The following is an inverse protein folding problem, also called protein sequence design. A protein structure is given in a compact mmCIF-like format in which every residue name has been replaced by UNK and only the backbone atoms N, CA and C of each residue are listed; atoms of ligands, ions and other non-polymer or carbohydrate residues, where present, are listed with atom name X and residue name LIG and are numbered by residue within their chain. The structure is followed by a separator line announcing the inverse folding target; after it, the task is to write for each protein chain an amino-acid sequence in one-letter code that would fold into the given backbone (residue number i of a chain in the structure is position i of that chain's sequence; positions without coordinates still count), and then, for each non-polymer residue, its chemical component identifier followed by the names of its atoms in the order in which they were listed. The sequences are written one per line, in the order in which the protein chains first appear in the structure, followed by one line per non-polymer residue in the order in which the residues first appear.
data_IF_351117016011
#
_entry.id   IF_351117016011
#
_cell.length_a   1.000
_cell.length_b   1.000
_cell.length_c   1.000
_cell.angle_alpha   90.00
_cell.angle_beta   90.00
_cell.angle_gamma   90.00
#
_symmetry.space_group_name_H-M   'P 1'
#
loop_
_entity.id
_entity.type
_entity.pdbx_description
1 polymer ?
#
# COMPACT_ATOMS: atom_id res chain seq x y z
N UNK A 1 11.56 -8.39 -4.77
CA UNK A 1 10.19 -8.05 -4.71
C UNK A 1 9.11 -8.89 -3.52
N UNK A 2 8.69 -8.55 -2.92
CA UNK A 2 7.70 -9.32 -2.21
C UNK A 2 6.85 -10.00 -2.60
N UNK A 3 6.80 -11.49 -2.63
CA UNK A 3 6.01 -12.42 -3.54
C UNK A 3 4.49 -12.63 -3.10
N UNK A 4 3.49 -12.11 -3.63
CA UNK A 4 2.13 -11.78 -3.33
C UNK A 4 2.15 -13.47 -3.44
N UNK A 5 1.07 -14.13 -2.82
CA UNK A 5 0.02 -15.33 -2.87
C UNK A 5 -1.37 -14.38 -3.16
N UNK A 6 -2.12 -15.46 -3.44
CA UNK A 6 -3.53 -15.56 -3.37
C UNK A 6 -3.98 -15.87 -2.17
N UNK A 7 -3.23 -16.24 -0.70
CA UNK A 7 -3.49 -16.47 0.14
C UNK A 7 -3.35 -15.13 1.02
N UNK A 8 -1.97 -14.21 0.46
CA UNK A 8 -1.99 -12.50 0.74
C UNK A 8 -3.03 -11.42 0.51
N UNK A 9 -3.58 -12.33 -0.67
CA UNK A 9 -5.09 -11.17 -1.36
C UNK A 9 -6.47 -11.83 -0.16
N UNK A 10 -6.00 -13.08 -0.01
CA UNK A 10 -7.32 -13.20 1.30
C UNK A 10 -7.24 -12.36 2.51
N UNK A 11 -5.93 -13.02 2.78
CA UNK A 11 -5.68 -12.32 4.51
C UNK A 11 -6.00 -10.56 4.68
N UNK A 12 -5.31 -9.74 3.90
CA UNK A 12 -5.29 -8.29 3.77
C UNK A 12 -6.63 -7.67 3.13
N UNK A 13 -7.16 -8.69 2.28
CA UNK A 13 -8.52 -8.64 1.03
C UNK A 13 -9.90 -8.94 1.70
N UNK A 14 -10.04 -9.90 2.67
CA UNK A 14 -11.12 -10.73 2.51
C UNK A 14 -12.44 -10.02 2.80
N UNK A 15 -12.51 -9.16 3.79
CA UNK A 15 -13.24 -7.72 4.00
C UNK A 15 -13.51 -6.86 3.13
N UNK A 16 -12.50 -6.01 2.68
CA UNK A 16 -12.58 -4.93 1.35
C UNK A 16 -13.11 -5.58 0.27
N UNK A 17 -12.83 -6.40 -0.04
CA UNK A 17 -12.71 -7.99 -1.38
C UNK A 17 -14.31 -8.47 -1.54
N UNK A 18 -15.21 -8.41 -0.19
CA UNK A 18 -16.04 -9.51 0.26
C UNK A 18 -15.65 -11.30 -0.50
N UNK A 19 -14.64 -11.38 -0.19
CA UNK A 19 -14.10 -12.43 -0.50
C UNK A 19 -14.43 -13.43 0.13
N UNK A 20 -14.75 -14.46 -0.62
CA UNK A 20 -14.77 -16.13 0.47
C UNK A 20 -13.96 -17.16 -0.87
N UNK A 21 -13.77 -18.25 0.30
CA UNK A 21 -13.12 -19.60 -1.02
C UNK A 21 -14.38 -20.37 -1.25
N UNK A 22 -14.42 -20.56 -2.41
CA UNK A 22 -15.23 -21.62 -3.18
C UNK A 22 -14.84 -22.67 -3.03
N UNK A 23 -13.50 -23.25 -3.54
CA UNK A 23 -12.79 -24.35 -4.14
C UNK A 23 -11.23 -24.20 -4.41
N UNK A 24 -10.56 -25.17 -3.23
CA UNK A 24 -9.17 -25.06 -3.89
C UNK A 24 -8.36 -24.39 -2.55
N UNK A 25 -8.80 -24.51 -1.07
CA UNK A 25 -8.10 -23.71 0.09
C UNK A 25 -6.86 -23.97 0.48
N UNK A 26 -6.75 -25.14 0.37
CA UNK A 26 -5.46 -25.50 0.02
C UNK A 26 -4.29 -24.95 -1.07
N UNK A 27 -4.72 -24.74 -2.24
CA UNK A 27 -3.82 -24.01 -2.81
C UNK A 27 -3.89 -22.23 -3.37
N UNK A 28 -4.27 -21.55 -1.96
CA UNK A 28 -3.81 -20.46 -1.83
C UNK A 28 -2.40 -19.74 -1.61
N UNK A 29 -1.21 -21.01 -1.21
CA UNK A 29 0.16 -20.28 -1.17
C UNK A 29 0.59 -20.33 -2.79
N UNK A 30 -0.53 -20.74 -4.20
CA UNK A 30 -0.20 -20.00 -5.30
C UNK A 30 0.72 -18.64 -5.52
N UNK A 31 1.57 -18.39 -6.07
CA UNK A 31 1.89 -17.05 -6.86
C UNK A 31 1.32 -16.25 -7.67
N UNK A 32 1.25 -14.67 -6.95
CA UNK A 32 0.21 -13.45 -8.15
C UNK A 32 1.44 -13.10 -8.62
N UNK A 33 2.28 -14.00 -9.87
CA UNK A 33 3.42 -13.16 -10.55
C UNK A 33 3.45 -11.75 -11.12
N UNK A 34 1.86 -11.42 -11.62
CA UNK A 34 1.38 -10.15 -12.11
C UNK A 34 0.17 -9.45 -11.18
N UNK A 35 0.75 -8.00 -10.93
CA UNK A 35 -0.46 -7.65 -9.93
C UNK A 35 -1.97 -6.88 -10.51
N UNK A 36 -2.15 -7.70 -11.92
CA UNK A 36 -2.93 -7.26 -12.46
C UNK A 36 -3.93 -8.09 -12.61
N UNK A 37 -5.21 -7.92 -12.86
CA UNK A 37 -6.22 -9.11 -13.16
C UNK A 37 -6.08 -8.98 -14.75
N UNK A 38 -7.17 -9.90 -15.47
CA UNK A 38 -7.70 -10.44 -16.33
C UNK A 38 -8.54 -11.17 -16.38
N UNK A 39 -9.58 -10.50 -17.67
CA UNK A 39 -11.17 -11.64 -17.36
C UNK A 39 -10.91 -12.14 -19.13
N UNK A 40 -11.03 -13.28 -18.93
CA UNK A 40 -10.35 -14.41 -19.99
C UNK A 40 -11.74 -14.72 -21.11
N UNK A 41 -12.40 -13.09 -21.33
CA UNK A 41 -13.39 -13.64 -22.52
C UNK A 41 -12.86 -14.27 -23.86
N UNK A 42 -11.82 -13.60 -24.39
CA UNK A 42 -10.89 -13.56 -25.79
C UNK A 42 -10.53 -15.29 -25.33
N UNK A 43 -9.70 -15.87 -24.45
CA UNK A 43 -9.45 -16.77 -23.91
C UNK A 43 -10.32 -18.19 -23.52
N UNK A 44 -11.92 -18.11 -23.39
CA UNK A 44 -12.73 -18.89 -23.69
C UNK A 44 -12.88 -18.98 -24.76
N UNK A 45 -13.41 -18.28 -25.90
CA UNK A 45 -13.09 -18.67 -27.24
C UNK A 45 -11.90 -19.53 -28.31
N UNK A 46 -11.13 -19.52 -27.21
CA UNK A 46 -9.88 -20.68 -27.20
C UNK A 46 -8.62 -19.78 -28.06
N UNK A 47 -8.75 -18.90 -27.90
CA UNK A 47 -7.70 -17.68 -28.57
C UNK A 47 -6.72 -17.52 -27.19
N UNK A 48 -5.51 -18.42 -27.35
CA UNK A 48 -4.97 -18.35 -25.89
C UNK A 48 -3.23 -17.48 -26.76
N UNK A 49 -3.02 -16.77 -27.58
CA UNK A 49 -1.72 -16.22 -28.18
C UNK A 49 -1.87 -14.62 -26.87
N UNK A 50 -0.81 -13.97 -26.40
CA UNK A 50 -0.75 -13.35 -25.15
C UNK A 50 -1.87 -13.37 -24.22
N UNK A 51 -2.42 -14.78 -24.27
CA UNK A 51 -3.20 -15.00 -22.70
C UNK A 51 -1.86 -14.29 -21.41
N UNK A 52 -2.46 -13.97 -20.56
CA UNK A 52 -2.27 -13.40 -18.75
C UNK A 52 -2.47 -14.66 -17.93
N UNK A 53 -2.21 -15.67 -18.32
CA UNK A 53 -1.57 -16.58 -17.44
C UNK A 53 -1.04 -16.58 -15.92
N UNK A 54 -0.15 -15.41 -16.06
CA UNK A 54 0.35 -14.48 -14.75
C UNK A 54 -0.81 -14.15 -13.71
N UNK A 55 -1.78 -13.35 -14.07
CA UNK A 55 -3.19 -12.88 -13.51
C UNK A 55 -4.24 -13.40 -13.11
N UNK A 56 -4.45 -12.77 -11.60
CA UNK A 56 -6.08 -13.18 -11.45
C UNK A 56 -6.96 -13.37 -12.38
N UNK A 57 -7.79 -14.04 -12.75
CA UNK A 57 -8.41 -14.35 -13.82
C UNK A 57 -10.52 -14.22 -13.16
N UNK A 58 -10.69 -13.07 -13.87
CA UNK A 58 -11.72 -12.54 -12.83
C UNK A 58 -13.10 -12.91 -14.11
N UNK A 59 -14.12 -13.99 -13.10
CA UNK A 59 -15.05 -14.27 -14.00
C UNK A 59 -16.65 -13.22 -14.12
N UNK A 60 -16.62 -12.38 -14.88
CA UNK A 60 -18.11 -11.81 -14.30
C UNK A 60 -19.20 -12.43 -15.09
N UNK A 61 -20.00 -10.98 -15.78
CA UNK A 61 -21.51 -11.44 -16.23
C UNK A 61 -21.67 -12.29 -17.68
N UNK A 62 -20.48 -11.47 -18.32
CA UNK A 62 -19.49 -11.92 -19.45
C UNK A 62 -19.26 -13.15 -20.18
N UNK A 63 -18.27 -13.21 -19.15
CA UNK A 63 -17.62 -14.91 -19.06
C UNK A 63 -18.73 -15.91 -18.62
N UNK A 64 -19.53 -15.98 -18.38
CA UNK A 64 -20.39 -16.87 -17.90
C UNK A 64 -21.78 -16.28 -18.30
N UNK A 65 -21.90 -15.94 -18.80
CA UNK A 65 -23.30 -15.80 -20.68
C UNK A 65 -22.33 -16.35 -21.53
N UNK A 66 -20.88 -16.38 -22.11
CA UNK A 66 -20.55 -16.86 -23.49
C UNK A 66 -20.07 -18.09 -22.85
N UNK A 67 -20.22 -18.81 -21.88
CA UNK A 67 -20.42 -19.67 -21.34
C UNK A 67 -21.01 -20.54 -21.85
N UNK A 68 -22.47 -19.95 -21.09
CA UNK A 68 -23.93 -20.59 -21.04
C UNK A 68 -24.56 -20.85 -22.84
N UNK A 69 -23.74 -19.99 -23.50
CA UNK A 69 -24.16 -19.65 -24.76
C UNK A 69 -24.00 -21.26 -25.60
N UNK A 70 -22.92 -22.15 -24.91
CA UNK A 70 -22.12 -23.25 -25.53
C UNK A 70 -23.18 -24.49 -25.26
N UNK A 71 -22.77 -25.69 -26.00
CA UNK A 71 -23.28 -26.92 -25.69
C UNK A 71 -22.27 -27.21 -24.52
N UNK A 72 -22.45 -27.73 -23.51
CA UNK A 72 -22.36 -28.34 -22.21
C UNK A 72 -21.06 -28.63 -22.45
N UNK A 73 -20.91 -30.13 -23.58
CA UNK A 73 -19.58 -30.34 -23.96
C UNK A 73 -18.53 -29.36 -24.21
N UNK A 74 -18.84 -28.01 -24.96
CA UNK A 74 -17.92 -27.43 -25.57
C UNK A 74 -17.46 -26.47 -24.06
N UNK A 75 -18.38 -26.22 -23.13
CA UNK A 75 -18.07 -25.32 -21.96
C UNK A 75 -16.91 -26.39 -20.87
N UNK A 76 -17.18 -27.46 -20.94
CA UNK A 76 -16.00 -27.75 -19.84
C UNK A 76 -14.52 -28.41 -21.15
N UNK A 77 -14.61 -28.47 -22.28
CA UNK A 77 -13.83 -28.25 -22.74
C UNK A 77 -12.93 -27.16 -22.99
N UNK A 78 -13.58 -25.13 -22.82
CA UNK A 78 -13.45 -24.40 -22.88
C UNK A 78 -12.66 -23.85 -21.18
N UNK A 79 -13.51 -24.48 -20.45
CA UNK A 79 -13.25 -24.39 -18.86
C UNK A 79 -11.54 -25.02 -18.98
N UNK A 80 -11.45 -26.35 -19.10
CA UNK A 80 -9.88 -27.19 -18.78
C UNK A 80 -9.06 -26.67 -20.01
N UNK A 81 -9.45 -26.36 -20.71
CA UNK A 81 -8.30 -25.28 -21.51
C UNK A 81 -7.51 -24.30 -20.82
N UNK A 82 -8.47 -23.18 -20.45
CA UNK A 82 -8.29 -22.13 -19.74
C UNK A 82 -7.67 -22.64 -18.27
N UNK A 83 -7.36 -23.55 -17.11
CA UNK A 83 -7.26 -24.41 -16.08
C UNK A 83 -6.14 -24.81 -16.65
N UNK A 84 -5.33 -25.45 -17.72
CA UNK A 84 -4.67 -26.03 -18.62
C UNK A 84 -3.31 -24.90 -18.51
N UNK A 85 -3.19 -23.59 -18.34
CA UNK A 85 -2.74 -22.61 -18.68
C UNK A 85 -2.35 -22.52 -17.66
N UNK A 86 -2.61 -23.02 -16.35
CA UNK A 86 -1.60 -22.52 -14.95
C UNK A 86 -1.90 -21.56 -14.07
N UNK A 87 -2.89 -20.95 -14.10
CA UNK A 87 -3.22 -19.85 -13.96
C UNK A 87 -3.72 -19.27 -12.51
N UNK A 88 -3.02 -18.84 -11.30
CA UNK A 88 -2.62 -18.30 -9.94
C UNK A 88 -3.75 -18.35 -9.55
N UNK A 89 -5.02 -18.21 -9.75
CA UNK A 89 -6.16 -18.20 -9.29
C UNK A 89 -7.20 -17.30 -10.22
N UNK A 90 -8.69 -18.01 -9.38
CA UNK A 90 -9.94 -17.39 -10.15
C UNK A 90 -10.84 -16.40 -9.15
N UNK A 91 -11.40 -15.55 -9.37
CA UNK A 91 -12.54 -14.92 -8.83
C UNK A 91 -13.65 -14.87 -9.52
N UNK A 92 -14.75 -15.57 -9.20
CA UNK A 92 -16.35 -15.11 -9.57
C UNK A 92 -16.81 -13.80 -8.75
N UNK A 93 -17.38 -13.08 -9.68
CA UNK A 93 -17.72 -11.63 -9.16
C UNK A 93 -19.68 -11.59 -8.78
N UNK A 94 -20.15 -11.07 -8.23
CA UNK A 94 -21.26 -10.87 -8.13
C UNK A 94 -22.31 -12.37 -7.55
N UNK A 95 -21.21 -12.70 -7.02
CA UNK A 95 -22.03 -13.99 -5.76
C UNK A 95 -22.65 -15.06 -7.08
N UNK A 96 -21.99 -15.20 -8.22
CA UNK A 96 -22.32 -16.09 -9.52
C UNK A 96 -21.99 -17.56 -8.72
N UNK A 97 -23.18 -18.58 -9.48
CA UNK A 97 -22.43 -19.92 -8.99
C UNK A 97 -21.78 -20.55 -10.17
N UNK A 98 -20.63 -20.80 -9.77
CA UNK A 98 -19.77 -22.29 -10.54
C UNK A 98 -20.77 -23.01 -10.43
N UNK A 99 -20.67 -23.78 -11.72
CA UNK A 99 -21.18 -24.86 -11.89
C UNK A 99 -20.26 -26.25 -11.41
N UNK A 100 -20.84 -27.21 -10.99
CA UNK A 100 -20.37 -28.49 -10.42
C UNK A 100 -18.61 -28.58 -11.25
N UNK A 101 -18.67 -29.22 -12.55
CA UNK A 101 -17.22 -29.13 -13.51
C UNK A 101 -16.22 -27.90 -13.01
N UNK A 102 -16.87 -26.94 -13.22
CA UNK A 102 -15.93 -25.66 -12.57
C UNK A 102 -15.39 -25.61 -11.72
N UNK A 103 -15.69 -26.53 -10.25
CA UNK A 103 -14.86 -26.22 -9.07
C UNK A 103 -14.66 -27.65 -9.29
N UNK A 104 -14.80 -28.79 -9.70
CA UNK A 104 -14.28 -30.00 -10.02
C UNK A 104 -12.65 -29.59 -10.73
N UNK A 105 -12.98 -29.22 -11.98
CA UNK A 105 -11.80 -29.23 -12.69
C UNK A 105 -10.57 -27.79 -11.82
N UNK A 106 -11.52 -26.74 -10.86
CA UNK A 106 -10.54 -26.26 -10.29
C UNK A 106 -9.56 -26.85 -9.10
N UNK A 107 -10.49 -27.91 -8.68
CA UNK A 107 -9.56 -28.90 -7.83
C UNK A 107 -8.33 -29.80 -8.30
N UNK A 108 -9.04 -30.33 -10.16
CA UNK A 108 -7.92 -31.23 -10.58
C UNK A 108 -6.52 -30.69 -10.88
N UNK A 109 -6.71 -29.28 -11.07
CA UNK A 109 -5.84 -28.58 -11.82
C UNK A 109 -5.25 -27.44 -10.51
N UNK A 110 -5.65 -27.90 -9.22
CA UNK A 110 -4.94 -27.24 -8.63
C UNK A 110 -4.92 -25.56 -8.06
N UNK A 111 -5.94 -24.96 -8.54
CA UNK A 111 -6.26 -23.80 -8.50
C UNK A 111 -7.50 -22.88 -7.65
N UNK A 112 -7.07 -22.24 -7.16
CA UNK A 112 -7.87 -22.06 -6.29
C UNK A 112 -8.76 -20.71 -6.70
N UNK A 113 -10.26 -20.86 -6.13
CA UNK A 113 -11.66 -20.33 -6.96
C UNK A 113 -12.00 -19.53 -5.63
N UNK A 114 -12.07 -18.46 -5.65
CA UNK A 114 -12.61 -17.33 -4.86
C UNK A 114 -14.03 -16.85 -5.26
N UNK A 115 -14.71 -16.09 -4.58
CA UNK A 115 -15.82 -15.90 -4.59
C UNK A 115 -16.12 -14.22 -4.21
N UNK A 116 -16.83 -13.17 -4.73
CA UNK A 116 -17.10 -11.56 -4.20
C UNK A 116 -18.44 -11.63 -4.38
N UNK A 117 -18.88 -11.09 -3.75
CA UNK A 117 -20.63 -10.50 -4.19
C UNK A 117 -20.26 -8.75 -4.42
N UNK A 118 -19.34 -8.53 -4.74
CA UNK A 118 -18.44 -6.93 -5.26
C UNK A 118 -19.29 -7.05 -7.18
N UNK A 119 -19.45 -5.96 -7.62
CA UNK A 119 -19.90 -5.87 -9.19
C UNK A 119 -18.46 -6.12 -9.74
N UNK A 120 -17.96 -6.50 -10.72
CA UNK A 120 -17.12 -6.85 -11.51
C UNK A 120 -16.54 -5.63 -11.19
N UNK A 121 -16.50 -4.10 -12.12
CA UNK A 121 -15.76 -3.22 -11.77
C UNK A 121 -14.71 -2.90 -10.46
N UNK A 122 -15.80 -2.64 -9.78
CA UNK A 122 -15.67 -2.46 -8.40
C UNK A 122 -14.66 -3.23 -7.85
N UNK A 123 -14.85 -4.67 -8.22
CA UNK A 123 -14.00 -5.59 -7.18
C UNK A 123 -12.85 -5.11 -7.78
N UNK A 124 -12.38 -4.94 -9.60
CA UNK A 124 -10.87 -4.83 -10.24
C UNK A 124 -10.85 -3.49 -9.61
N UNK A 125 -11.29 -2.65 -9.01
CA UNK A 125 -10.83 -1.13 -8.94
C UNK A 125 -10.04 -1.45 -7.35
N UNK A 126 -10.71 -2.14 -6.44
CA UNK A 126 -10.13 -2.17 -5.16
C UNK A 126 -9.49 -3.01 -5.23
N UNK A 127 -9.32 -4.44 -5.96
CA UNK A 127 -8.31 -5.39 -5.34
C UNK A 127 -7.15 -4.68 -6.48
N UNK A 128 -6.73 -3.84 -7.64
CA UNK A 128 -5.70 -3.51 -8.01
C UNK A 128 -5.28 -2.33 -6.73
N UNK A 129 -5.89 -1.42 -6.01
CA UNK A 129 -5.46 -0.76 -5.51
C UNK A 129 -5.23 -1.23 -3.74
N UNK A 130 -5.33 -2.44 -3.94
CA UNK A 130 -4.80 -3.57 -2.90
C UNK A 130 -3.60 -4.39 -2.78
N UNK A 131 -3.00 -4.66 -4.13
CA UNK A 131 -2.33 -5.42 -5.03
C UNK A 131 -1.19 -4.15 -5.20
N UNK A 132 -1.40 -3.10 -5.38
CA UNK A 132 -0.22 -1.74 -5.57
C UNK A 132 0.01 -1.78 -4.22
N UNK A 133 -1.04 -1.26 -2.85
CA UNK A 133 -0.33 -1.37 -1.81
C UNK A 133 0.72 -2.49 -1.11
N UNK A 134 0.09 -3.77 -1.63
CA UNK A 134 1.22 -5.03 -1.24
C UNK A 134 2.26 -5.21 -1.91
N UNK A 135 2.21 -4.70 -3.06
CA UNK A 135 3.60 -4.73 -3.77
C UNK A 135 4.79 -3.57 -4.08
N UNK A 136 3.97 -2.47 -3.28
CA UNK A 136 4.42 -1.26 -3.74
C UNK A 136 6.03 -1.28 -2.71
N UNK A 137 6.87 -0.76 -3.18
CA UNK A 137 8.21 -0.36 -2.53
C UNK A 137 8.08 0.64 -1.18
N UNK A 138 8.72 -0.37 0.10
CA UNK A 138 8.87 0.04 1.47
C UNK A 138 10.43 0.09 2.21
N UNK A 139 10.67 1.33 2.62
CA UNK A 139 11.81 1.35 3.19
C UNK A 139 11.71 2.14 4.72
N UNK A 140 12.60 2.33 5.81
CA UNK A 140 12.54 2.85 7.00
C UNK A 140 13.20 3.60 7.19
N UNK A 141 13.20 5.02 7.20
CA UNK A 141 14.15 5.98 7.55
C UNK A 141 13.90 6.48 8.91
N UNK A 142 14.83 7.32 9.33
CA UNK A 142 15.31 7.88 10.44
C UNK A 142 14.90 9.18 10.24
N UNK A 143 13.83 9.86 11.17
CA UNK A 143 13.40 11.34 11.19
C UNK A 143 12.17 11.36 11.62
N UNK A 144 11.70 12.05 12.30
CA UNK A 144 10.14 12.57 12.84
C UNK A 144 9.41 13.30 11.94
N UNK A 145 8.38 12.73 11.40
CA UNK A 145 7.11 12.64 10.48
C UNK A 145 6.12 13.30 11.24
N UNK A 146 6.03 15.04 10.59
CA UNK A 146 4.68 15.37 11.31
C UNK A 146 3.78 16.45 10.00
N UNK A 147 2.54 16.46 10.06
CA UNK A 147 1.86 17.44 9.49
C UNK A 147 1.43 18.51 10.08
N UNK A 148 1.80 19.75 8.94
CA UNK A 148 1.81 21.08 9.28
C UNK A 148 1.05 21.60 8.56
N UNK A 149 -0.26 21.94 8.86
CA UNK A 149 -0.89 22.63 7.91
C UNK A 149 -1.40 22.14 6.26
N UNK A 150 -1.56 20.84 6.89
CA UNK A 150 -1.51 19.96 5.69
C UNK A 150 -0.36 19.59 4.58
N UNK A 151 0.65 19.90 5.29
CA UNK A 151 1.92 20.09 4.08
C UNK A 151 2.66 18.58 5.16
N UNK A 152 3.54 17.98 4.67
CA UNK A 152 4.11 16.21 5.66
C UNK A 152 5.30 16.50 5.29
N UNK A 153 5.67 17.20 6.70
CA UNK A 153 6.97 17.41 7.06
C UNK A 153 8.31 16.40 7.95
N UNK A 154 9.19 16.17 7.49
CA UNK A 154 10.30 15.23 7.93
C UNK A 154 11.12 15.47 8.57
N UNK A 155 11.61 15.75 9.64
CA UNK A 155 12.39 16.37 10.25
C UNK A 155 13.53 15.43 10.45
N UNK A 156 14.67 15.57 9.75
CA UNK A 156 15.85 14.87 10.17
C UNK A 156 17.04 15.77 10.56
N UNK A 157 18.35 15.00 11.05
CA UNK A 157 19.07 15.70 11.69
C UNK A 157 19.58 14.46 12.55
N UNK A 158 20.95 15.00 13.55
CA UNK A 158 21.73 13.79 14.12
C UNK A 158 20.95 13.46 15.59
N UNK A 159 21.19 12.40 16.33
CA UNK A 159 20.52 12.26 17.27
C UNK A 159 21.04 13.34 18.50
N UNK A 160 20.03 13.82 19.13
CA UNK A 160 19.88 14.88 19.78
C UNK A 160 20.10 16.61 19.68
N UNK A 161 19.90 16.43 18.48
CA UNK A 161 19.99 17.97 17.62
C UNK A 161 18.56 18.83 17.87
N UNK A 162 17.79 18.42 18.50
CA UNK A 162 16.00 18.70 19.20
C UNK A 162 15.30 18.24 18.06
N UNK A 163 15.00 17.47 17.61
CA UNK A 163 14.20 16.85 16.56
C UNK A 163 12.82 16.68 17.31
N UNK A 164 12.89 15.70 18.17
CA UNK A 164 11.21 15.54 18.77
C UNK A 164 11.26 16.45 19.57
N UNK A 165 11.94 17.52 20.46
CA UNK A 165 11.88 18.47 21.03
C UNK A 165 11.20 19.89 20.24
N UNK A 166 11.64 20.04 19.20
CA UNK A 166 10.69 20.48 18.04
C UNK A 166 9.31 20.15 17.62
N UNK A 167 9.27 18.69 17.41
CA UNK A 167 7.86 18.43 17.58
C UNK A 167 7.01 18.41 18.29
N UNK A 168 7.55 18.05 19.20
CA UNK A 168 6.71 18.83 20.69
C UNK A 168 5.87 19.57 20.37
N UNK A 169 6.92 21.02 20.33
CA UNK A 169 6.54 22.29 20.62
C UNK A 169 5.72 22.79 19.71
N UNK A 170 5.96 21.72 18.44
CA UNK A 170 4.85 21.83 16.62
C UNK A 170 3.47 21.11 17.21
N UNK A 171 3.24 20.18 18.12
CA UNK A 171 2.22 19.37 18.85
C UNK A 171 1.45 20.34 19.82
N UNK A 172 2.23 21.44 20.04
CA UNK A 172 2.12 22.16 21.33
C UNK A 172 0.99 23.29 20.73
N UNK A 173 1.36 23.52 19.23
CA UNK A 173 0.79 24.31 18.24
C UNK A 173 -0.08 24.27 17.23
N UNK A 174 -0.65 22.93 17.96
CA UNK A 174 -1.76 21.86 17.46
C UNK A 174 -1.71 21.51 15.92
N UNK A 175 -0.39 21.34 15.54
CA UNK A 175 -0.23 20.26 14.50
C UNK A 175 0.15 19.06 15.01
N UNK A 176 0.28 17.73 13.94
CA UNK A 176 -0.02 16.50 14.05
C UNK A 176 1.31 15.73 14.10
N UNK A 177 1.43 14.95 14.83
CA UNK A 177 2.28 13.83 15.12
C UNK A 177 2.09 12.91 13.71
N UNK A 178 2.72 12.32 13.00
CA UNK A 178 2.64 10.95 12.51
C UNK A 178 3.34 10.08 12.82
N UNK A 179 4.69 10.18 13.05
CA UNK A 179 5.63 8.81 13.39
C UNK A 179 7.05 9.37 13.97
N UNK A 180 7.66 9.20 15.25
CA UNK A 180 9.26 9.66 15.72
C UNK A 180 10.03 8.59 15.58
N UNK A 181 11.35 9.07 15.65
CA UNK A 181 12.43 8.69 15.23
C UNK A 181 12.59 7.35 14.06
N UNK A 182 11.36 7.02 14.01
CA UNK A 182 11.72 5.84 12.58
C UNK A 182 10.25 5.85 11.73
N UNK A 183 10.70 6.73 10.67
CA UNK A 183 9.41 6.66 9.40
C UNK A 183 9.21 5.87 8.41
N UNK A 184 8.41 4.49 8.41
CA UNK A 184 8.14 4.14 7.53
C UNK A 184 7.64 4.37 6.44
N UNK A 185 8.27 4.69 4.84
CA UNK A 185 7.74 5.03 3.90
C UNK A 185 7.57 4.19 2.65
N UNK A 186 6.50 4.44 1.91
CA UNK A 186 6.03 3.83 0.44
C UNK A 186 5.96 4.66 -0.68
N UNK A 187 6.37 4.45 -1.51
CA UNK A 187 5.64 4.94 -3.03
C UNK A 187 4.47 4.62 -3.22
N UNK A 188 3.66 5.91 -3.70
CA UNK A 188 2.67 5.45 -4.32
C UNK A 188 2.23 5.15 -5.45
N UNK A 189 1.05 5.18 -6.22
CA UNK A 189 0.99 5.22 -7.63
C UNK A 189 0.94 6.18 -8.44
N UNK A 190 0.92 7.49 -7.64
CA UNK A 190 0.91 8.74 -7.98
C UNK A 190 2.56 9.48 -7.86
N UNK A 191 3.56 8.38 -7.57
CA UNK A 191 4.34 8.77 -7.94
C UNK A 191 5.15 10.14 -6.71
N UNK A 192 4.57 9.58 -4.99
CA UNK A 192 4.72 10.21 -4.21
C UNK A 192 4.89 9.21 -2.88
N UNK A 193 5.36 9.86 -1.81
CA UNK A 193 6.09 9.33 -0.94
C UNK A 193 4.87 9.02 0.63
N UNK A 194 4.68 8.01 0.71
CA UNK A 194 3.55 8.48 1.99
C UNK A 194 4.23 8.05 3.10
N UNK A 195 3.93 8.49 4.33
CA UNK A 195 4.83 8.24 5.71
C UNK A 195 3.62 8.14 6.62
N UNK A 196 4.28 6.69 7.45
CA UNK A 196 3.92 6.37 8.68
C UNK A 196 4.78 5.51 10.07
N UNK A 197 4.12 5.74 11.45
CA UNK A 197 4.55 5.14 12.04
C UNK A 197 4.42 3.51 12.19
N UNK A 198 5.35 2.79 12.64
CA UNK A 198 5.23 1.36 13.13
C UNK A 198 4.26 1.29 14.11
N UNK A 199 3.57 -0.01 13.82
CA UNK A 199 2.79 -0.48 14.50
C UNK A 199 2.74 -0.62 16.15
N UNK A 200 4.33 -0.56 16.39
CA UNK A 200 5.00 -0.59 18.13
C UNK A 200 5.31 0.95 18.04
N UNK A 201 5.66 1.91 17.04
CA UNK A 201 5.75 3.21 17.92
C UNK A 201 4.66 4.24 17.75
N UNK A 202 3.62 3.35 17.31
CA UNK A 202 2.54 4.55 16.97
C UNK A 202 2.22 5.35 17.93
N UNK A 203 1.87 6.35 17.45
CA UNK A 203 1.49 7.60 18.35
C UNK A 203 2.01 7.71 19.80
N UNK A 204 3.41 7.32 19.99
CA UNK A 204 4.38 7.30 20.82
C UNK A 204 6.07 8.29 20.44
N UNK A 205 6.11 9.05 21.46
CA UNK A 205 7.54 9.72 21.15
C UNK A 205 8.30 9.63 22.11
N UNK A 206 9.63 9.65 22.14
CA UNK A 206 10.49 10.14 23.05
C UNK A 206 10.92 11.26 23.64
N UNK A 207 11.03 11.49 24.75
CA UNK A 207 11.55 12.52 24.68
C UNK A 207 12.37 12.79 26.22
N UNK A 208 13.26 13.28 26.11
CA UNK A 208 14.90 13.43 26.78
C UNK A 208 14.08 13.84 27.89
N UNK A 209 14.59 13.74 29.17
CA UNK A 209 14.12 13.67 30.68
C UNK A 209 12.80 13.56 31.20
N UNK A 210 11.67 12.66 30.24
CA UNK A 210 10.22 12.76 30.39
C UNK A 210 10.08 11.48 30.15
N UNK A 211 10.84 10.83 29.21
CA UNK A 211 10.18 9.16 28.52
C UNK A 211 9.72 9.31 27.61
N UNK A 212 9.25 7.88 27.16
CA UNK A 212 7.91 7.59 26.33
C UNK A 212 6.74 8.30 26.87
N UNK A 213 5.90 8.92 25.92
CA UNK A 213 4.77 9.43 25.84
C UNK A 213 3.91 9.27 25.04
N UNK A 214 2.88 8.89 25.24
CA UNK A 214 1.18 8.77 24.48
C UNK A 214 1.10 10.00 24.31
N UNK A 215 1.23 10.52 22.68
CA UNK A 215 0.85 12.10 22.30
C UNK A 215 -0.83 11.93 22.40
N UNK A 216 -1.99 11.05 22.01
CA UNK A 216 -3.00 11.16 21.85
C UNK A 216 -3.46 11.21 23.47
N UNK A 217 -2.98 10.84 24.16
CA UNK A 217 -3.29 10.85 25.97
C UNK A 217 -3.35 12.44 26.38
N UNK A 218 -2.23 13.02 25.95
CA UNK A 218 -1.49 14.28 26.40
C UNK A 218 -2.46 15.29 25.03
N UNK A 219 -2.43 15.26 24.24
CA UNK A 219 -2.63 16.82 23.27
C UNK A 219 -4.09 16.13 22.60
N UNK A 220 -4.53 15.06 23.06
CA UNK A 220 -6.21 14.82 22.20
C UNK A 220 -5.60 14.08 20.81
N UNK A 221 -6.87 13.65 20.05
CA UNK A 221 -6.74 12.53 19.04
C UNK A 221 -6.44 13.23 17.20
N UNK A 222 -6.88 14.74 17.78
CA UNK A 222 -6.13 15.60 16.38
C UNK A 222 -4.64 15.94 16.77
N UNK A 223 -4.00 15.60 17.60
CA UNK A 223 -2.49 15.88 17.12
C UNK A 223 -2.00 14.68 16.74
N UNK A 224 -2.61 14.09 16.30
CA UNK A 224 -2.40 12.19 15.42
C UNK A 224 -2.51 12.21 14.19
N UNK A 225 -1.57 11.91 13.10
CA UNK A 225 -2.37 11.30 11.53
C UNK A 225 -1.54 9.74 11.78
N UNK A 226 -2.41 9.03 11.24
CA UNK A 226 -2.27 7.44 10.92
C UNK A 226 -1.02 7.73 9.61
N UNK A 227 -0.99 8.55 8.62
CA UNK A 227 -0.25 8.35 7.75
C UNK A 227 -0.04 10.32 6.99
N UNK A 228 0.43 10.76 6.47
CA UNK A 228 0.64 12.04 5.73
C UNK A 228 1.83 11.27 4.42
N UNK A 229 1.59 12.31 3.33
CA UNK A 229 2.09 12.32 2.06
C UNK A 229 3.63 13.75 2.79
N UNK A 230 4.70 12.63 2.09
CA UNK A 230 6.01 13.74 2.38
C UNK A 230 6.21 14.66 0.86
N UNK A 231 5.86 15.79 1.63
CA UNK A 231 6.05 17.34 1.00
C UNK A 231 7.11 18.41 0.87
N UNK A 232 8.26 18.29 2.57
CA UNK A 232 9.72 18.79 2.38
C UNK A 232 10.04 17.94 3.41
N UNK A 233 11.35 17.78 2.92
CA UNK A 233 12.51 17.25 4.22
C UNK A 233 13.24 18.44 4.71
N UNK A 234 13.15 18.86 6.17
CA UNK A 234 13.93 19.65 7.23
C UNK A 234 14.89 18.94 7.49
N UNK A 235 16.05 19.43 7.03
CA UNK A 235 17.18 18.50 7.76
C UNK A 235 18.04 19.60 8.77
N UNK A 236 17.82 19.51 10.19
CA UNK A 236 18.24 19.94 11.18
C UNK A 236 19.68 19.79 11.36
N UNK A 237 20.51 20.63 11.36
CA UNK A 237 21.98 20.68 11.88
C UNK A 237 22.63 21.66 12.32
N UNK A 238 23.78 21.36 12.84
CA UNK A 238 24.36 22.44 13.95
C UNK A 238 24.93 23.66 12.91
N UNK A 239 25.05 24.83 13.62
CA UNK A 239 25.53 25.79 12.51
C UNK A 239 26.98 25.68 12.22
N UNK A 240 27.30 26.02 10.82
CA UNK A 240 28.45 25.82 10.35
C UNK A 240 29.21 27.50 9.74
N UNK A 241 28.27 28.32 9.74
CA UNK A 241 29.18 29.73 9.72
C UNK A 241 28.58 30.23 8.61
N UNK A 242 29.04 29.19 7.64
CA UNK A 242 28.61 29.30 6.04
C UNK A 242 27.17 28.79 5.70
N UNK A 243 26.33 29.27 6.60
CA UNK A 243 24.68 28.97 5.87
C UNK A 243 24.88 29.82 4.58
N UNK A 244 23.78 29.32 4.17
CA UNK A 244 23.52 29.75 2.60
C UNK A 244 22.48 30.61 2.75
N UNK A 245 22.73 32.23 2.65
CA UNK A 245 21.71 33.55 2.95
C UNK A 245 21.19 33.76 2.18
N UNK A 246 21.04 33.07 0.54
CA UNK A 246 20.79 33.36 -0.28
C UNK A 246 19.23 32.78 -1.02
N UNK A 247 19.09 31.61 -0.45
CA UNK A 247 17.61 30.52 -0.77
C UNK A 247 17.59 30.02 -2.26
N UNK A 248 18.40 30.46 -3.20
CA UNK A 248 18.43 30.36 -4.43
C UNK A 248 18.10 29.07 -4.98
N UNK A 249 18.22 27.73 -4.20
CA UNK A 249 17.61 26.60 -5.04
C UNK A 249 17.28 26.07 -3.82
N UNK A 250 15.82 25.38 -3.85
CA UNK A 250 15.99 24.00 -2.77
C UNK A 250 16.66 23.27 -2.85
N UNK A 251 17.01 22.23 -2.57
CA UNK A 251 18.00 21.00 -1.75
C UNK A 251 17.28 20.28 -2.98
N UNK A 252 17.38 19.00 -2.95
CA UNK A 252 17.01 18.02 -3.24
C UNK A 252 16.94 16.70 -3.20
N UNK A 253 16.11 15.92 -1.73
CA UNK A 253 16.29 14.58 -1.46
C UNK A 253 15.40 13.15 -2.58
N UNK A 254 16.11 12.43 -2.63
CA UNK A 254 15.43 11.12 -3.35
C UNK A 254 14.93 10.03 -2.51
N UNK A 255 13.91 9.86 -2.91
CA UNK A 255 12.98 8.67 -1.67
C UNK A 255 12.17 7.81 -2.17
N UNK A 256 12.77 6.44 -2.59
CA UNK A 256 12.12 5.25 -3.70
C UNK A 256 11.69 5.69 -4.83
N UNK A 257 12.96 6.55 -5.82
CA UNK A 257 12.84 7.34 -6.62
C UNK A 257 11.78 8.49 -6.94
N UNK A 258 11.78 9.33 -5.52
CA UNK A 258 10.46 10.52 -5.46
C UNK A 258 11.88 11.87 -4.85
N UNK A 259 11.70 12.73 -5.66
CA UNK A 259 12.44 13.79 -5.58
C UNK A 259 11.86 14.76 -4.31
N UNK A 260 11.95 14.87 -2.64
CA UNK A 260 11.21 15.61 -2.16
C UNK A 260 12.25 16.98 -1.78
N UNK A 261 11.51 18.14 -1.79
CA UNK A 261 12.58 19.11 -1.57
C UNK A 261 13.06 19.20 -0.20
N UNK A 262 14.19 20.23 0.10
CA UNK A 262 14.97 19.75 1.65
C UNK A 262 15.17 21.48 1.79
N UNK A 263 14.99 21.62 2.97
CA UNK A 263 15.48 22.68 3.93
C UNK A 263 16.48 22.62 4.86
N UNK A 264 17.85 22.50 4.71
CA UNK A 264 18.81 23.21 6.21
C UNK A 264 18.65 23.72 6.67
N UNK A 265 18.09 23.49 8.07
CA UNK A 265 17.66 24.36 9.22
C UNK A 265 18.85 24.55 10.09
N UNK A 266 19.87 25.72 10.64
CA UNK A 266 20.75 25.85 11.31
C UNK A 266 20.06 25.65 12.93
N UNK A 267 20.31 24.58 14.03
CA UNK A 267 19.73 24.92 15.00
C UNK A 267 20.74 25.63 16.35
N UNK A 268 20.11 26.78 16.52
CA UNK A 268 20.60 27.14 17.75
C UNK A 268 20.04 27.49 18.79
N UNK A 269 21.04 27.56 20.07
CA UNK A 269 20.25 27.58 20.94
C UNK A 269 19.31 29.20 21.18
N UNK A 270 18.61 29.30 21.82
CA UNK A 270 17.11 29.76 22.17
C UNK A 270 16.60 30.34 21.00
N UNK A 271 16.97 29.53 19.82
CA UNK A 271 15.77 29.65 19.06
C UNK A 271 14.47 29.16 18.93
N UNK A 272 13.84 29.32 18.56
CA UNK A 272 12.44 28.72 18.21
C UNK A 272 12.24 28.07 16.88
N UNK A 273 12.65 27.01 16.98
CA UNK A 273 12.63 25.78 15.93
C UNK A 273 11.35 25.91 15.70
N UNK A 274 10.53 25.06 16.32
CA UNK A 274 9.03 25.12 15.73
C UNK A 274 8.33 26.20 15.29
N UNK A 275 8.47 27.54 15.20
CA UNK A 275 8.17 28.75 14.57
C UNK A 275 8.92 28.75 13.08
N UNK A 276 10.16 28.24 13.33
CA UNK A 276 11.31 28.35 11.76
C UNK A 276 10.34 27.72 10.86
N UNK A 277 10.43 26.57 11.51
CA UNK A 277 9.60 25.30 10.76
C UNK A 277 8.01 25.44 10.24
#
# INVERSE_FOLDING_TARGET
MATITVKTLMDEGAEKLSLSVLAGEEYLDRKLAETAMNRPGLALTGFFQYFANQRLQIFGLAEFTYLKSLPERDQIERLRTLFEQQIPGIVITRNRKASKEFLELAVEYKVPVLRSSMVTMNFVNECTVLLEKLTAPQERIQGTMMEIIGIGVLLRGAPGIGKSETALSLIERGYSLVSDDVTEIRRTSRGRVLCWASEITRYHMEIRGLGIIHVPSLFGVSSIRRHAELDLVINLKPPSGNEDRTGVAPDFIEFLGCSVPCIELPVQSGRDMANIV
#
